data_IF_334596145385
#
_entry.id   IF_334596145385
#
_cell.length_a   1.000
_cell.length_b   1.000
_cell.length_c   1.000
_cell.angle_alpha   90.00
_cell.angle_beta   90.00
_cell.angle_gamma   90.00
#
_symmetry.space_group_name_H-M   'P 1'
#
loop_
_entity.id
_entity.type
_entity.pdbx_description
1 polymer ?
#
# COMPACT_ATOMS: atom_id res chain seq x y z
N UNK A 1 -35.38 22.93 -1.67
CA UNK A 1 -33.90 22.50 -2.59
C UNK A 1 -32.79 22.78 -2.06
N UNK A 2 -32.00 22.02 -1.44
CA UNK A 2 -30.50 21.66 -1.17
C UNK A 2 -29.66 22.16 -2.98
N UNK A 3 -29.20 23.52 -2.79
CA UNK A 3 -28.22 23.92 -3.75
C UNK A 3 -26.94 22.75 -3.78
N UNK A 4 -26.84 22.08 -4.62
CA UNK A 4 -25.54 21.23 -4.81
C UNK A 4 -24.82 22.50 -5.61
N UNK A 5 -23.56 23.05 -4.91
CA UNK A 5 -22.83 23.88 -5.75
C UNK A 5 -22.23 23.32 -6.80
N UNK A 6 -22.36 23.65 -7.83
CA UNK A 6 -21.76 23.61 -9.02
C UNK A 6 -19.62 23.16 -8.51
N UNK A 7 -19.20 21.89 -8.94
CA UNK A 7 -17.83 21.73 -8.78
C UNK A 7 -16.77 23.13 -9.44
N UNK A 8 -15.95 23.95 -8.65
CA UNK A 8 -15.48 24.94 -9.01
C UNK A 8 -15.79 26.39 -8.36
N UNK A 9 -17.04 25.88 -7.07
CA UNK A 9 -17.47 26.97 -6.01
C UNK A 9 -16.86 26.95 -5.11
N UNK A 10 -15.97 25.68 -4.45
CA UNK A 10 -15.70 25.91 -3.09
C UNK A 10 -14.27 26.42 -3.21
N UNK A 11 -14.10 27.33 -1.69
CA UNK A 11 -12.54 27.73 -1.17
C UNK A 11 -11.75 26.90 -1.79
N UNK A 12 -11.04 25.58 -1.75
CA UNK A 12 -10.51 24.90 -2.21
C UNK A 12 -9.82 25.08 -3.51
N UNK A 13 -11.14 24.88 -4.51
CA UNK A 13 -10.83 25.34 -5.87
C UNK A 13 -10.17 26.82 -6.42
N UNK A 14 -10.24 27.94 -5.54
CA UNK A 14 -9.87 29.06 -5.55
C UNK A 14 -8.16 29.10 -4.75
N UNK A 15 -7.34 28.21 -4.37
CA UNK A 15 -6.63 27.85 -4.17
C UNK A 15 -5.67 27.61 -4.94
N UNK A 16 -4.92 28.94 -5.56
CA UNK A 16 -3.68 28.84 -6.41
C UNK A 16 -2.52 27.61 -6.59
N UNK A 17 -2.32 27.43 -5.36
CA UNK A 17 -0.97 26.29 -5.29
C UNK A 17 -1.68 24.86 -5.57
N UNK A 18 -2.85 24.65 -5.21
CA UNK A 18 -4.13 23.13 -5.36
C UNK A 18 -3.93 23.24 -6.96
N UNK A 19 -4.02 24.62 -7.70
CA UNK A 19 -4.38 23.83 -9.14
C UNK A 19 -3.55 23.13 -9.99
N UNK A 20 -3.51 21.87 -10.79
CA UNK A 20 -2.72 21.13 -11.42
C UNK A 20 -1.61 21.41 -12.39
N UNK A 21 -1.81 23.16 -12.43
CA UNK A 21 -0.44 23.61 -13.05
C UNK A 21 0.95 23.77 -11.88
N UNK A 22 0.04 24.21 -10.98
CA UNK A 22 1.01 25.15 -9.59
C UNK A 22 1.25 23.93 -8.59
N UNK A 23 0.48 22.98 -8.69
CA UNK A 23 0.51 21.56 -7.60
C UNK A 23 1.73 21.41 -7.65
N UNK A 24 2.49 21.44 -6.10
CA UNK A 24 3.22 20.94 -5.60
C UNK A 24 3.87 19.73 -4.70
N UNK A 25 4.63 18.56 -4.42
CA UNK A 25 4.78 17.56 -3.42
C UNK A 25 5.54 18.80 -1.97
N UNK A 26 5.01 18.18 -1.24
CA UNK A 26 6.08 18.40 0.08
C UNK A 26 7.54 18.61 -0.10
N UNK A 27 8.50 18.52 -1.02
CA UNK A 27 9.75 18.99 -1.35
C UNK A 27 9.82 20.09 -2.10
N UNK A 28 8.50 20.49 -2.82
CA UNK A 28 8.41 21.72 -3.47
C UNK A 28 8.31 20.66 -5.19
N UNK A 29 8.96 19.86 -5.51
CA UNK A 29 8.14 19.47 -6.55
C UNK A 29 7.42 19.88 -7.23
N UNK A 30 7.39 20.06 -8.66
CA UNK A 30 6.04 19.56 -9.88
C UNK A 30 5.48 18.39 -10.55
N UNK A 31 4.25 18.67 -10.58
CA UNK A 31 4.04 17.29 -10.89
C UNK A 31 4.86 16.58 -12.70
N UNK A 32 5.13 17.84 -13.14
CA UNK A 32 6.40 17.95 -14.13
C UNK A 32 7.46 16.70 -14.21
N UNK A 33 7.99 17.24 -12.63
CA UNK A 33 9.42 16.97 -12.23
C UNK A 33 9.54 15.10 -12.00
N UNK A 34 10.15 14.76 -12.69
CA UNK A 34 10.72 13.27 -12.81
C UNK A 34 10.74 12.54 -10.85
N UNK A 35 10.90 13.13 -10.60
CA UNK A 35 11.19 12.72 -9.03
C UNK A 35 9.73 13.27 -7.96
N UNK A 36 8.87 14.11 -8.38
CA UNK A 36 7.45 14.55 -8.26
C UNK A 36 7.29 13.07 -7.15
N UNK A 37 6.74 13.75 -5.98
CA UNK A 37 5.60 12.73 -5.39
C UNK A 37 4.35 13.09 -5.06
N UNK A 38 3.48 12.35 -5.76
CA UNK A 38 2.05 12.47 -5.85
C UNK A 38 1.21 12.37 -4.64
N UNK A 39 2.01 11.46 -3.62
CA UNK A 39 1.42 11.36 -2.39
C UNK A 39 1.68 12.33 -1.51
N UNK A 40 1.99 13.57 -1.60
CA UNK A 40 2.62 14.94 -0.62
C UNK A 40 2.04 15.85 -1.11
N UNK A 41 2.12 17.17 -0.59
CA UNK A 41 1.71 18.29 -0.62
C UNK A 41 2.49 19.29 -0.35
N UNK A 42 2.77 20.12 -0.93
CA UNK A 42 3.22 21.39 -0.28
C UNK A 42 2.09 22.64 -0.02
N UNK A 43 2.00 23.24 1.46
CA UNK A 43 1.13 23.88 1.85
C UNK A 43 1.54 24.94 2.39
N UNK A 44 1.74 26.09 1.70
CA UNK A 44 2.32 27.55 2.08
C UNK A 44 2.26 27.39 3.71
N UNK A 45 2.97 28.07 4.30
CA UNK A 45 2.90 28.45 5.69
C UNK A 45 1.83 29.73 6.03
N UNK A 46 2.30 30.39 5.22
CA UNK A 46 1.13 31.67 6.20
C UNK A 46 -0.22 31.42 5.76
N UNK A 47 -0.45 30.24 4.69
CA UNK A 47 -1.63 29.52 4.88
C UNK A 47 -2.48 29.01 5.88
N UNK A 48 -1.42 28.17 6.31
CA UNK A 48 -1.47 27.22 7.33
C UNK A 48 -1.66 27.95 8.84
N UNK A 49 -0.70 29.13 9.02
CA UNK A 49 -0.81 29.87 9.95
C UNK A 49 -3.16 30.68 10.17
N UNK A 50 -2.99 30.82 8.86
CA UNK A 50 -4.55 31.41 8.97
C UNK A 50 -6.07 30.28 8.92
N UNK A 51 -5.50 29.38 8.86
CA UNK A 51 -6.70 28.05 9.13
C UNK A 51 -6.92 28.44 10.25
N UNK A 52 -8.49 27.74 10.89
CA UNK A 52 -8.56 27.61 12.18
C UNK A 52 -7.44 26.49 12.57
N UNK A 53 -7.68 26.23 14.02
CA UNK A 53 -7.05 25.03 14.68
C UNK A 53 -7.18 23.85 14.49
N UNK A 54 -8.28 23.42 14.02
CA UNK A 54 -8.73 21.92 13.90
C UNK A 54 -8.72 21.60 11.59
N UNK A 55 -8.61 22.39 11.27
CA UNK A 55 -8.48 22.58 9.67
C UNK A 55 -6.96 22.68 9.80
N UNK A 56 -6.34 23.46 10.45
CA UNK A 56 -4.84 23.33 10.20
C UNK A 56 -3.73 22.00 10.79
N UNK A 57 -4.62 21.11 11.62
CA UNK A 57 -4.41 19.99 11.51
C UNK A 57 -4.52 19.18 10.37
N UNK A 58 -5.43 19.05 9.82
CA UNK A 58 -5.90 18.62 8.89
C UNK A 58 -5.03 18.65 6.92
N UNK A 59 -5.25 20.21 7.20
CA UNK A 59 -3.82 20.20 6.36
C UNK A 59 -2.59 19.72 6.45
N UNK A 60 -2.09 20.17 7.75
CA UNK A 60 -0.83 19.12 7.81
C UNK A 60 -0.64 17.66 7.87
N UNK A 61 -2.00 16.83 7.88
CA UNK A 61 -1.91 15.43 7.92
C UNK A 61 -1.94 15.34 6.11
N UNK A 62 -2.87 15.87 5.51
CA UNK A 62 -2.92 15.87 4.01
C UNK A 62 -2.04 16.51 3.32
N UNK A 63 -1.02 17.24 3.89
CA UNK A 63 0.51 17.55 3.22
C UNK A 63 1.40 16.50 3.44
N UNK A 64 1.06 15.17 4.17
CA UNK A 64 2.12 14.31 4.09
C UNK A 64 1.44 13.27 3.21
N UNK A 65 0.10 13.38 3.10
CA UNK A 65 -0.95 11.98 2.53
C UNK A 65 -2.09 12.61 1.42
N UNK A 66 -1.59 13.09 0.45
CA UNK A 66 -2.43 13.72 -0.28
C UNK A 66 -3.12 12.49 -1.34
N UNK A 67 -2.88 11.57 -1.33
CA UNK A 67 -3.67 10.55 -1.59
C UNK A 67 -4.45 9.57 -0.95
N UNK A 68 -4.25 10.07 -0.03
CA UNK A 68 -5.16 9.49 1.08
C UNK A 68 -6.82 9.98 1.70
N UNK A 69 -8.35 10.01 1.68
CA UNK A 69 -8.92 10.39 2.16
C UNK A 69 -9.36 10.61 3.82
N UNK A 70 -9.13 11.29 4.00
CA UNK A 70 -8.88 11.49 5.67
C UNK A 70 -10.40 11.91 6.36
N UNK A 71 -10.97 10.41 6.68
CA UNK A 71 -12.08 10.74 7.70
C UNK A 71 -11.87 11.30 8.99
N UNK A 72 -12.04 12.42 9.54
CA UNK A 72 -11.32 13.06 10.67
C UNK A 72 -12.33 13.27 11.57
N UNK A 73 -12.09 12.28 12.96
CA UNK A 73 -12.89 12.80 13.83
C UNK A 73 -13.01 14.00 14.54
N UNK A 74 -14.69 14.37 14.61
CA UNK A 74 -14.77 15.52 15.16
C UNK A 74 -15.97 15.25 16.20
N UNK A 75 -15.82 14.98 17.40
CA UNK A 75 -16.70 14.59 18.61
C UNK A 75 -17.31 12.81 18.28
N UNK A 76 -18.56 12.56 17.73
CA UNK A 76 -18.74 11.40 17.15
C UNK A 76 -19.07 11.43 15.99
N UNK A 77 -18.53 12.21 14.76
CA UNK A 77 -18.58 12.22 13.83
C UNK A 77 -17.16 12.33 13.46
N UNK A 78 -17.17 11.34 11.94
CA UNK A 78 -15.92 11.90 11.00
C UNK A 78 -16.18 12.46 10.08
N UNK A 79 -15.60 13.43 9.77
CA UNK A 79 -15.91 14.61 8.78
C UNK A 79 -14.79 14.28 7.95
N UNK A 80 -15.34 14.70 6.81
CA UNK A 80 -14.71 14.82 5.27
C UNK A 80 -14.64 16.48 4.67
N UNK A 81 -13.30 16.84 4.39
CA UNK A 81 -12.96 18.02 4.21
C UNK A 81 -12.52 18.60 2.60
N UNK A 82 -13.01 19.42 2.08
CA UNK A 82 -12.40 19.93 0.99
C UNK A 82 -12.85 18.84 -0.35
N UNK A 83 -11.39 18.34 -0.96
CA UNK A 83 -11.36 17.46 -1.72
C UNK A 83 -12.39 15.81 -1.49
N UNK A 84 -11.94 15.50 -0.21
CA UNK A 84 -12.19 14.52 0.33
C UNK A 84 -13.59 14.67 0.72
N UNK A 85 -14.33 15.45 0.70
CA UNK A 85 -15.88 16.01 1.07
C UNK A 85 -16.57 15.48 -0.43
N UNK A 86 -15.58 16.20 -1.26
CA UNK A 86 -15.93 16.31 -2.94
C UNK A 86 -16.66 14.22 -3.27
N UNK A 87 -15.59 13.54 -2.80
CA UNK A 87 -15.06 12.35 -2.60
C UNK A 87 -16.58 11.66 -2.07
N UNK A 88 -16.76 11.87 -0.63
CA UNK A 88 -17.63 11.25 0.19
C UNK A 88 -19.02 11.78 -0.24
N UNK A 89 -19.48 13.05 -1.21
CA UNK A 89 -20.56 13.11 -2.04
C UNK A 89 -20.86 12.55 -2.66
N UNK A 90 -19.89 11.99 -3.92
CA UNK A 90 -19.93 11.41 -4.98
C UNK A 90 -19.71 9.82 -4.85
N UNK A 91 -19.16 9.18 -4.07
CA UNK A 91 -19.20 8.23 -3.98
C UNK A 91 -19.87 7.46 -3.12
N UNK A 92 -19.80 8.39 -1.72
CA UNK A 92 -20.93 7.52 -0.74
C UNK A 92 -22.10 8.49 -0.46
N UNK A 93 -22.60 9.29 -1.58
CA UNK A 93 -24.05 9.72 -1.36
C UNK A 93 -24.29 10.97 0.03
N UNK A 94 -23.14 11.27 0.48
CA UNK A 94 -23.27 12.44 1.22
C UNK A 94 -23.69 13.54 1.26
N UNK A 95 -24.24 14.35 1.84
CA UNK A 95 -24.83 15.47 1.94
C UNK A 95 -23.82 16.68 2.01
N UNK A 96 -23.65 17.91 1.54
CA UNK A 96 -22.57 18.66 2.03
C UNK A 96 -23.80 19.06 2.73
N UNK A 97 -22.43 19.79 3.88
CA UNK A 97 -22.95 20.44 5.15
C UNK A 97 -23.08 22.04 4.53
N UNK A 98 -24.04 23.11 4.70
CA UNK A 98 -23.34 24.55 4.63
C UNK A 98 -21.95 24.96 5.44
N UNK A 99 -21.31 26.02 4.49
CA UNK A 99 -20.52 26.44 4.42
C UNK A 99 -19.23 26.54 3.12
N UNK A 100 -18.56 27.70 3.65
CA UNK A 100 -17.69 28.12 2.41
C UNK A 100 -16.90 27.57 1.81
N UNK A 101 -16.57 25.88 1.95
CA UNK A 101 -15.82 25.18 1.53
C UNK A 101 -16.45 23.46 1.72
N UNK A 102 -16.39 22.77 0.71
CA UNK A 102 -16.71 21.25 0.76
C UNK A 102 -16.58 20.71 2.21
N UNK A 103 -17.84 20.07 2.69
CA UNK A 103 -17.60 19.82 4.24
C UNK A 103 -18.78 18.42 3.85
N UNK A 104 -18.71 17.51 4.35
CA UNK A 104 -19.42 16.39 4.09
C UNK A 104 -19.14 15.68 5.79
N UNK A 105 -19.61 14.64 6.40
CA UNK A 105 -19.99 13.72 7.39
C UNK A 105 -21.01 12.69 7.93
N UNK A 106 -20.43 11.71 8.77
CA UNK A 106 -20.78 10.38 9.26
C UNK A 106 -20.74 10.02 10.55
N UNK A 107 -21.86 9.79 11.55
CA UNK A 107 -21.48 9.15 12.84
C UNK A 107 -20.26 8.10 12.87
N UNK A 108 -19.87 8.37 13.84
CA UNK A 108 -18.65 6.99 14.40
C UNK A 108 -19.31 6.08 13.25
N UNK A 109 -20.31 5.42 14.48
CA UNK A 109 -20.85 4.22 14.09
C UNK A 109 -21.24 3.95 12.51
N UNK A 110 -20.63 4.66 11.49
CA UNK A 110 -21.22 4.33 10.12
C UNK A 110 -19.61 3.84 9.56
N UNK A 111 -18.34 4.24 10.29
CA UNK A 111 -16.86 4.20 9.76
C UNK A 111 -16.69 2.73 8.50
N UNK A 112 -17.35 2.00 10.08
CA UNK A 112 -16.80 0.54 8.81
C UNK A 112 -17.51 0.20 7.41
N UNK A 113 -18.67 1.06 7.65
CA UNK A 113 -19.16 0.85 6.12
C UNK A 113 -18.85 1.98 5.11
N UNK A 114 -18.70 2.93 5.33
CA UNK A 114 -18.23 4.13 4.32
C UNK A 114 -16.91 3.71 4.01
N UNK A 115 -15.76 3.22 5.19
CA UNK A 115 -14.15 3.23 4.64
C UNK A 115 -14.26 2.28 3.82
N UNK A 116 -14.82 1.02 4.11
CA UNK A 116 -14.88 -0.30 2.87
C UNK A 116 -15.40 0.37 1.81
N UNK A 117 -16.30 1.06 1.48
CA UNK A 117 -17.33 1.45 0.42
C UNK A 117 -15.80 2.16 -0.90
N UNK A 118 -15.39 3.03 0.14
CA UNK A 118 -14.34 3.98 -0.59
C UNK A 118 -13.21 2.87 -1.01
N UNK A 119 -12.57 1.67 -0.02
CA UNK A 119 -11.08 0.91 -0.25
C UNK A 119 -11.85 0.30 -1.70
N UNK A 120 -13.48 -0.33 -1.30
CA UNK A 120 -13.07 -1.38 -2.31
C UNK A 120 -13.37 -0.62 -3.83
N UNK A 121 -13.69 0.75 -3.88
CA UNK A 121 -13.35 1.65 -4.83
C UNK A 121 -11.97 2.01 -5.36
N UNK A 122 -11.12 1.63 -4.77
CA UNK A 122 -9.39 1.97 -5.04
C UNK A 122 -9.21 3.32 -4.31
N UNK A 123 -9.86 3.76 -3.21
CA UNK A 123 -9.02 5.20 -2.65
C UNK A 123 -8.51 3.98 -0.90
N UNK A 124 -7.61 5.09 -0.63
CA UNK A 124 -7.20 5.03 0.51
C UNK A 124 -7.65 5.58 1.10
N UNK A 125 -7.69 5.07 2.28
CA UNK A 125 -8.65 5.65 3.86
C UNK A 125 -8.15 5.99 4.96
N UNK A 126 -7.53 7.08 5.53
CA UNK A 126 -7.03 7.57 6.99
C UNK A 126 -8.04 7.34 7.79
N UNK A 127 -8.18 6.87 8.88
CA UNK A 127 -8.43 7.08 9.69
C UNK A 127 -7.82 8.14 10.94
N UNK A 128 -8.46 9.28 11.16
CA UNK A 128 -7.92 10.29 12.06
C UNK A 128 -8.36 10.26 13.61
N UNK A 129 -7.95 9.82 14.19
CA UNK A 129 -8.53 10.05 16.18
C UNK A 129 -8.23 11.17 16.66
N UNK A 130 -8.72 11.59 17.55
CA UNK A 130 -8.71 12.41 18.65
C UNK A 130 -8.38 11.82 19.97
N UNK A 131 -6.71 11.76 20.19
CA UNK A 131 -6.29 11.15 20.99
C UNK A 131 -5.98 12.05 22.31
N UNK A 132 -6.82 12.78 22.51
CA UNK A 132 -6.96 13.45 23.73
C UNK A 132 -8.22 14.17 23.67
N UNK A 133 -9.18 14.15 25.03
CA UNK A 133 -10.07 14.50 25.74
C UNK A 133 -10.37 16.08 25.73
N UNK A 134 -11.46 16.96 25.92
CA UNK A 134 -11.06 18.47 25.86
C UNK A 134 -10.58 18.32 27.25
N UNK A 135 -10.99 17.46 27.95
CA UNK A 135 -10.45 17.76 29.55
C UNK A 135 -8.45 17.87 29.92
N UNK A 136 -8.25 16.67 28.89
CA UNK A 136 -6.14 16.85 29.15
C UNK A 136 -5.96 17.39 28.27
N UNK A 137 -6.96 18.52 27.10
CA UNK A 137 -6.41 19.31 26.67
C UNK A 137 -6.23 20.53 27.41
N UNK A 138 -7.22 20.69 28.27
CA UNK A 138 -7.29 22.07 29.18
C UNK A 138 -6.41 21.92 30.10
N UNK A 139 -5.93 20.56 30.80
CA UNK A 139 -4.96 20.19 31.65
C UNK A 139 -3.24 20.50 30.82
N UNK A 140 -3.30 19.79 29.36
CA UNK A 140 -2.12 20.89 28.35
C UNK A 140 -1.76 22.26 28.73
N UNK A 141 -3.12 23.10 28.18
CA UNK A 141 -3.05 24.42 27.99
C UNK A 141 -2.71 25.12 29.37
N UNK A 142 -3.04 24.26 31.01
CA UNK A 142 -2.56 25.21 32.02
C UNK A 142 -1.05 24.94 32.47
N UNK A 143 -0.77 24.00 31.38
CA UNK A 143 0.95 23.39 32.22
C UNK A 143 1.52 24.58 30.93
N UNK A 144 1.21 24.87 29.80
CA UNK A 144 2.05 25.82 29.07
C UNK A 144 1.79 27.03 29.33
N UNK A 145 3.70 27.68 29.40
CA UNK A 145 3.84 29.00 29.91
C UNK A 145 2.46 30.45 29.06
N UNK A 146 2.88 29.91 27.95
CA UNK A 146 1.90 30.70 26.70
C UNK A 146 1.06 30.23 25.54
N UNK A 147 0.01 29.38 26.02
CA UNK A 147 -0.87 28.39 25.04
C UNK A 147 -1.64 29.27 24.04
N UNK A 148 -1.06 29.02 22.93
CA UNK A 148 -1.88 29.92 21.53
C UNK A 148 -3.01 29.44 21.13
N UNK A 149 -3.54 30.09 20.33
CA UNK A 149 -4.98 29.60 19.39
C UNK A 149 -4.86 28.13 18.73
N UNK A 150 -3.35 27.90 18.33
CA UNK A 150 -3.62 26.50 17.85
C UNK A 150 -3.38 25.20 19.22
N UNK A 151 -3.33 25.57 20.43
CA UNK A 151 -3.06 24.63 21.31
C UNK A 151 -4.13 24.74 22.09
N UNK A 152 -5.27 25.45 21.80
CA UNK A 152 -6.87 25.42 21.94
C UNK A 152 -7.47 24.18 20.95
N UNK A 153 -7.20 23.14 20.87
CA UNK A 153 -7.75 22.34 20.12
C UNK A 153 -7.17 20.81 20.78
N UNK A 154 -8.10 19.61 20.82
CA UNK A 154 -7.65 18.44 20.73
C UNK A 154 -6.48 17.92 19.81
N UNK A 155 -5.64 16.61 20.54
CA UNK A 155 -4.77 16.31 19.13
C UNK A 155 -5.13 15.09 18.66
N UNK A 156 -4.95 15.30 17.27
CA UNK A 156 -5.53 14.21 16.50
C UNK A 156 -4.14 13.63 16.03
N UNK A 157 -4.11 12.33 15.49
CA UNK A 157 -3.43 11.71 14.94
C UNK A 157 -4.25 10.73 13.89
N UNK A 158 -2.95 10.61 12.82
CA UNK A 158 -4.24 9.04 11.76
C UNK A 158 -3.47 8.07 12.25
N UNK A 159 -4.33 6.95 12.79
CA UNK A 159 -4.47 5.61 13.52
C UNK A 159 -4.33 4.83 12.71
N UNK A 160 -4.63 4.71 11.36
CA UNK A 160 -4.56 3.70 10.48
C UNK A 160 -4.99 4.40 9.41
N UNK A 161 -4.10 3.68 7.93
CA UNK A 161 -4.30 3.82 6.57
C UNK A 161 -4.41 2.59 5.73
N UNK A 162 -6.05 2.62 5.57
CA UNK A 162 -6.43 1.35 5.00
C UNK A 162 -6.59 1.50 3.38
N UNK A 163 -5.82 0.64 2.60
CA UNK A 163 -6.01 0.27 1.43
C UNK A 163 -6.38 -0.99 1.14
N UNK A 164 -6.79 -1.40 -0.70
CA UNK A 164 -7.28 -2.94 -0.73
C UNK A 164 -6.20 -4.35 -0.76
N UNK A 165 -5.18 -3.38 -0.56
CA UNK A 165 -4.12 -4.85 -0.76
C UNK A 165 -3.26 -4.68 1.05
N UNK A 166 -3.74 -3.96 2.34
CA UNK A 166 -3.31 -3.30 3.37
C UNK A 166 -4.53 -3.72 4.87
N UNK A 167 -5.72 -4.53 4.25
CA UNK A 167 -6.46 -4.45 4.94
C UNK A 167 -6.35 -5.89 6.31
N UNK A 168 -6.80 -5.88 7.15
CA UNK A 168 -6.73 -6.18 7.67
C UNK A 168 -8.59 -6.97 8.77
N UNK A 169 -8.36 -8.08 9.34
CA UNK A 169 -9.76 -8.10 9.59
C UNK A 169 -9.59 -7.23 11.25
N UNK A 170 -10.03 -6.35 11.15
CA UNK A 170 -10.85 -5.47 12.46
C UNK A 170 -11.77 -5.11 12.92
N UNK A 171 -12.05 -5.05 13.95
CA UNK A 171 -13.75 -4.92 14.07
C UNK A 171 -14.60 -3.32 14.08
N UNK A 172 -13.47 -3.02 13.64
CA UNK A 172 -13.69 -1.19 13.10
C UNK A 172 -13.80 -1.03 11.70
N UNK A 173 -13.53 -1.67 10.62
CA UNK A 173 -13.33 -2.18 9.20
C UNK A 173 -14.83 -3.01 9.14
N UNK A 174 -15.16 -2.92 7.91
CA UNK A 174 -16.27 -3.47 7.59
C UNK A 174 -16.23 -5.15 7.30
N UNK A 175 -17.24 -5.93 7.30
CA UNK A 175 -17.11 -7.04 6.90
C UNK A 175 -16.86 -7.43 5.47
N UNK A 176 -15.89 -8.59 5.37
CA UNK A 176 -15.31 -8.55 4.09
C UNK A 176 -17.01 -9.42 3.30
N UNK A 177 -16.64 -8.95 1.97
CA UNK A 177 -17.94 -9.23 0.81
C UNK A 177 -17.56 -10.07 -0.64
N UNK A 178 -16.03 -10.07 -0.54
CA UNK A 178 -15.14 -10.70 -1.50
C UNK A 178 -14.39 -11.97 -0.84
N UNK A 179 -14.29 -13.10 -1.02
CA UNK A 179 -13.22 -14.77 -1.18
C UNK A 179 -12.08 -13.93 -1.54
N UNK A 180 -11.61 -13.25 -1.98
CA UNK A 180 -10.70 -13.34 -3.14
C UNK A 180 -9.30 -12.82 -2.47
N UNK A 181 -7.91 -13.08 -2.13
CA UNK A 181 -6.58 -12.98 -0.92
C UNK A 181 -6.72 -11.95 -2.32
N UNK A 182 -6.33 -10.50 -1.37
CA UNK A 182 -5.94 -9.02 -1.95
C UNK A 182 -4.34 -8.77 -1.34
N UNK A 183 -3.27 -9.56 -2.26
CA UNK A 183 -2.23 -9.04 -2.20
C UNK A 183 -1.59 -7.75 -2.13
N UNK A 184 -0.47 -7.40 -1.18
CA UNK A 184 0.07 -6.50 -1.46
C UNK A 184 1.53 -7.23 -2.26
N UNK A 185 1.95 -6.41 -3.36
CA UNK A 185 3.15 -6.77 -3.79
C UNK A 185 4.26 -5.76 -3.71
N UNK A 186 5.36 -5.94 -3.48
CA UNK A 186 6.65 -5.05 -3.84
C UNK A 186 7.27 -6.04 -4.91
N UNK A 187 8.03 -5.34 -6.42
CA UNK A 187 8.70 -5.62 -7.18
C UNK A 187 10.14 -4.80 -7.19
N UNK A 188 10.91 -5.12 -7.18
CA UNK A 188 12.63 -4.80 -7.66
C UNK A 188 12.98 -5.47 -9.00
N UNK A 189 13.82 -4.91 -9.46
CA UNK A 189 14.36 -5.41 -11.31
C UNK A 189 15.89 -5.03 -11.18
N UNK A 190 16.64 -6.31 -11.77
CA UNK A 190 17.85 -6.10 -11.85
C UNK A 190 18.05 -6.31 -13.30
N UNK A 191 18.93 -5.86 -13.86
CA UNK A 191 19.17 -6.36 -15.91
C UNK A 191 19.82 -7.51 -15.16
N UNK A 192 19.96 -9.19 -16.07
CA UNK A 192 20.11 -9.91 -15.81
C UNK A 192 21.38 -10.20 -16.79
N UNK A 193 22.57 -11.32 -16.41
CA UNK A 193 23.71 -11.25 -17.65
C UNK A 193 23.67 -11.23 -19.18
N UNK A 194 22.55 -11.63 -19.56
CA UNK A 194 22.41 -11.96 -21.03
C UNK A 194 21.41 -10.38 -21.22
N UNK A 195 21.17 -9.93 -22.33
CA UNK A 195 20.67 -8.72 -23.13
C UNK A 195 18.88 -9.46 -23.37
N UNK A 196 18.19 -8.48 -22.38
CA UNK A 196 16.98 -8.52 -22.01
C UNK A 196 16.59 -9.60 -21.37
N UNK A 197 17.61 -10.53 -20.62
CA UNK A 197 16.76 -11.04 -19.10
C UNK A 197 16.84 -10.12 -18.10
N UNK A 198 15.83 -10.03 -17.05
CA UNK A 198 15.82 -9.54 -16.11
C UNK A 198 16.27 -10.69 -14.77
N UNK A 199 16.82 -10.38 -13.47
CA UNK A 199 16.35 -10.99 -12.29
C UNK A 199 15.35 -10.12 -11.61
N UNK A 200 14.63 -10.55 -11.17
CA UNK A 200 13.42 -9.86 -10.05
C UNK A 200 13.55 -10.48 -8.58
N UNK A 201 13.36 -9.35 -7.48
CA UNK A 201 12.94 -9.36 -6.21
C UNK A 201 11.87 -9.30 -6.52
N UNK A 202 10.84 -10.12 -5.11
CA UNK A 202 9.35 -10.13 -4.99
C UNK A 202 9.28 -9.99 -3.51
N UNK A 203 8.65 -9.13 -2.79
CA UNK A 203 8.10 -9.74 -1.46
C UNK A 203 6.17 -9.39 -1.79
N UNK A 204 5.76 -10.61 -1.08
CA UNK A 204 4.16 -10.25 -1.22
C UNK A 204 3.44 -11.01 -0.42
N UNK A 205 2.77 -10.28 0.25
CA UNK A 205 1.47 -10.36 1.79
C UNK A 205 0.39 -10.66 1.20
N UNK A 206 -0.57 -11.65 1.86
CA UNK A 206 -1.97 -11.16 2.16
C UNK A 206 -2.10 -11.10 3.77
N UNK A 207 -2.67 -9.70 3.96
CA UNK A 207 -2.21 -8.84 5.26
C UNK A 207 -3.43 -9.48 6.23
N UNK A 208 -4.43 -9.93 5.69
CA UNK A 208 -5.62 -10.35 6.52
C UNK A 208 -5.13 -12.07 7.11
N UNK A 209 -3.94 -13.27 6.65
CA UNK A 209 -3.53 -13.94 7.14
C UNK A 209 -2.05 -13.46 7.84
N UNK A 210 -1.32 -12.86 7.35
CA UNK A 210 -0.12 -11.93 7.79
C UNK A 210 0.73 -13.04 7.20
N UNK A 211 1.16 -13.94 6.49
CA UNK A 211 1.98 -14.43 5.83
C UNK A 211 3.20 -13.77 4.65
N UNK A 212 4.01 -13.77 4.99
CA UNK A 212 5.01 -13.01 3.78
C UNK A 212 5.49 -14.06 2.79
N UNK A 213 5.53 -13.61 1.62
CA UNK A 213 6.49 -14.50 0.69
C UNK A 213 7.56 -13.81 -0.19
N UNK A 214 8.66 -14.33 -0.16
CA UNK A 214 9.41 -13.61 -0.03
C UNK A 214 10.56 -14.51 -1.37
N UNK A 215 10.95 -14.14 -2.56
CA UNK A 215 11.74 -14.77 -3.97
C UNK A 215 12.71 -13.91 -4.45
N UNK A 216 13.38 -14.28 -5.15
CA UNK A 216 14.69 -14.25 -6.01
C UNK A 216 14.97 -15.14 -7.28
N UNK A 217 14.45 -14.68 -8.27
CA UNK A 217 14.75 -15.08 -9.61
C UNK A 217 15.10 -14.45 -10.78
N UNK A 218 15.74 -15.63 -11.91
CA UNK A 218 16.08 -15.07 -13.06
C UNK A 218 14.47 -15.24 -14.04
N UNK A 219 14.54 -14.47 -15.45
CA UNK A 219 13.56 -14.26 -15.58
C UNK A 219 13.61 -13.83 -17.51
N UNK A 220 13.16 -14.73 -18.21
CA UNK A 220 13.64 -14.91 -19.86
C UNK A 220 12.80 -13.23 -20.14
N UNK A 221 13.14 -13.55 -21.23
CA UNK A 221 12.78 -12.47 -22.86
C UNK A 221 11.38 -11.47 -22.71
N UNK A 222 10.34 -12.11 -21.73
CA UNK A 222 8.98 -12.03 -21.85
C UNK A 222 8.58 -12.42 -20.52
N UNK A 223 9.20 -12.31 -19.76
CA UNK A 223 8.89 -12.25 -17.96
C UNK A 223 8.16 -13.50 -17.60
N UNK A 224 8.40 -14.38 -18.05
CA UNK A 224 7.22 -15.62 -18.42
C UNK A 224 7.28 -16.06 -16.68
N UNK A 225 8.24 -16.21 -15.49
CA UNK A 225 8.03 -16.42 -14.04
C UNK A 225 7.10 -14.98 -13.12
N UNK A 226 7.76 -13.80 -13.84
CA UNK A 226 6.90 -12.76 -13.24
C UNK A 226 5.52 -12.35 -13.83
N UNK A 227 5.07 -12.95 -15.03
CA UNK A 227 3.62 -12.91 -15.71
C UNK A 227 2.97 -14.22 -14.73
N UNK A 228 3.53 -15.74 -14.54
CA UNK A 228 3.10 -16.71 -13.72
C UNK A 228 2.61 -15.92 -12.40
N UNK A 229 3.72 -15.30 -11.75
CA UNK A 229 3.45 -14.60 -10.67
C UNK A 229 2.29 -13.97 -10.47
N UNK A 230 2.32 -13.30 -11.35
CA UNK A 230 1.05 -11.98 -11.44
C UNK A 230 -0.58 -12.59 -10.86
N UNK A 231 -0.30 -13.74 -12.12
CA UNK A 231 -1.46 -14.97 -12.38
C UNK A 231 -2.07 -15.85 -10.87
N UNK A 232 -0.74 -16.52 -10.34
CA UNK A 232 -0.81 -17.19 -9.27
C UNK A 232 -1.59 -16.18 -8.23
N UNK A 233 -0.82 -15.48 -7.99
CA UNK A 233 -0.75 -14.32 -6.49
C UNK A 233 -1.53 -12.62 -7.38
N UNK A 234 -2.91 -12.06 -7.43
CA UNK A 234 -3.26 -11.04 -8.30
C UNK A 234 -2.74 -10.16 -7.11
N UNK A 235 -2.15 -9.14 -7.39
CA UNK A 235 -1.75 -8.10 -6.45
C UNK A 235 -3.34 -6.77 -6.46
N UNK A 236 -3.86 -6.66 -5.18
CA UNK A 236 -4.66 -5.16 -5.04
C UNK A 236 -3.61 -4.40 -4.96
N UNK A 237 -2.45 -4.00 -4.56
CA UNK A 237 -1.84 -3.21 -4.48
C UNK A 237 0.11 -3.54 -4.94
N UNK A 238 0.14 -2.77 -5.89
CA UNK A 238 1.88 -2.99 -6.42
C UNK A 238 2.59 -1.78 -5.52
N UNK A 239 3.60 -1.95 -4.98
CA UNK A 239 4.76 -1.17 -4.93
C UNK A 239 5.97 -1.61 -5.62
N UNK A 240 6.53 -0.04 -6.48
CA UNK A 240 7.75 -0.81 -6.61
C UNK A 240 8.96 0.36 -6.91
N UNK A 241 10.41 0.06 -6.99
CA UNK A 241 11.30 1.50 -6.59
C UNK A 241 10.94 2.71 -7.88
N UNK A 242 10.81 3.72 -7.87
CA UNK A 242 11.02 4.57 -9.47
C UNK A 242 12.26 4.77 -9.75
N UNK A 243 11.81 4.34 -11.10
CA UNK A 243 12.99 4.42 -12.52
C UNK A 243 13.96 3.27 -12.22
N UNK A 244 13.19 2.21 -11.37
CA UNK A 244 14.04 0.77 -11.36
C UNK A 244 13.15 0.25 -12.36
N UNK A 245 11.86 -0.16 -12.53
CA UNK A 245 11.44 -1.41 -13.33
C UNK A 245 11.86 -0.37 -14.56
N UNK A 246 12.60 -1.53 -15.81
CA UNK A 246 12.24 -1.53 -17.03
C UNK A 246 10.94 -1.33 -18.37
N UNK A 247 11.30 -0.69 -19.06
CA UNK A 247 9.84 -0.29 -19.89
C UNK A 247 9.09 -1.56 -20.37
N UNK A 248 9.67 -2.50 -20.46
CA UNK A 248 8.78 -4.61 -20.58
C UNK A 248 8.14 -4.40 -19.44
N UNK A 249 9.16 -4.27 -18.11
CA UNK A 249 8.35 -4.72 -17.10
C UNK A 249 6.76 -3.63 -16.38
N UNK A 250 7.16 -2.13 -17.19
CA UNK A 250 5.65 -1.41 -17.10
C UNK A 250 5.02 -1.34 -17.80
N UNK A 251 5.69 -2.11 -19.24
CA UNK A 251 4.14 -2.43 -20.05
C UNK A 251 3.89 -3.76 -19.29
N UNK A 252 4.05 -4.89 -18.88
CA UNK A 252 3.61 -6.10 -18.39
C UNK A 252 2.43 -5.68 -17.33
N UNK A 253 2.75 -4.50 -16.45
CA UNK A 253 1.94 -4.43 -14.89
C UNK A 253 1.04 -3.20 -15.51
N UNK A 254 1.28 -2.53 -16.37
CA UNK A 254 -0.05 -1.59 -17.29
C UNK A 254 -1.11 -2.61 -17.59
N UNK A 255 -0.60 -3.98 -18.27
CA UNK A 255 -1.69 -4.63 -19.07
C UNK A 255 -2.46 -5.50 -18.05
N UNK A 256 -1.44 -6.46 -17.20
CA UNK A 256 -2.37 -6.90 -16.15
C UNK A 256 -2.57 -6.53 -15.32
N UNK A 257 -2.39 -5.32 -14.92
CA UNK A 257 -2.74 -4.83 -13.19
C UNK A 257 -3.44 -3.37 -13.67
N UNK A 258 -4.19 -3.53 -14.83
CA UNK A 258 -4.62 -1.91 -14.84
C UNK A 258 -5.37 -0.99 -13.85
N UNK A 259 -6.35 -1.89 -13.16
CA UNK A 259 -6.72 -1.69 -12.00
C UNK A 259 -6.34 -1.56 -10.32
N UNK A 260 -5.19 -2.19 -10.41
CA UNK A 260 -4.67 -2.51 -9.35
C UNK A 260 -4.14 -0.78 -9.12
N UNK A 261 -3.92 -0.53 -7.48
CA UNK A 261 -3.61 0.33 -6.80
C UNK A 261 -2.00 0.24 -7.05
N UNK A 262 -1.25 1.50 -7.21
CA UNK A 262 0.19 1.04 -7.61
C UNK A 262 0.80 1.90 -7.13
N UNK A 263 2.11 2.13 -6.13
CA UNK A 263 2.50 3.02 -5.82
C UNK A 263 4.12 2.79 -6.20
N UNK A 264 4.47 4.21 -6.78
CA UNK A 264 6.16 4.52 -7.33
C UNK A 264 6.85 5.05 -6.21
N UNK A 265 7.59 4.31 -5.34
CA UNK A 265 8.15 4.74 -4.41
C UNK A 265 9.59 5.46 -4.12
N UNK A 266 9.89 5.95 -3.85
CA UNK A 266 11.40 6.92 -3.51
C UNK A 266 12.65 5.65 -3.46
N UNK A 267 13.60 5.90 -4.32
CA UNK A 267 14.78 4.85 -3.86
C UNK A 267 15.19 5.17 -2.57
N UNK A 268 16.18 4.40 -1.75
CA UNK A 268 16.41 4.71 -0.31
C UNK A 268 15.88 5.49 0.97
N UNK A 269 14.46 5.64 0.09
CA UNK A 269 13.58 6.83 1.39
C UNK A 269 12.48 5.16 1.57
N UNK A 270 12.02 5.50 1.01
CA UNK A 270 10.78 4.36 0.97
C UNK A 270 10.78 2.82 0.21
N UNK A 271 11.93 3.00 -0.91
CA UNK A 271 11.68 1.44 -0.87
C UNK A 271 13.34 1.62 -0.22
N UNK A 272 13.53 0.81 0.84
CA UNK A 272 14.76 0.49 0.87
C UNK A 272 15.58 -0.68 0.08
N UNK A 273 16.80 -0.25 0.48
CA UNK A 273 17.90 -1.33 0.16
C UNK A 273 17.55 -2.72 1.35
N UNK A 274 18.52 -3.47 0.91
CA UNK A 274 18.33 -5.29 1.43
C UNK A 274 19.43 -4.76 2.96
N UNK A 275 20.33 -3.94 3.07
CA UNK A 275 21.10 -3.61 4.54
C UNK A 275 20.40 -2.48 5.12
N UNK A 276 19.20 -1.79 4.69
CA UNK A 276 18.46 -0.65 5.53
C UNK A 276 17.41 -1.55 6.31
N UNK A 277 16.83 -2.69 5.18
CA UNK A 277 15.99 -3.08 5.31
C UNK A 277 16.01 -4.62 6.94
N UNK A 278 17.03 -5.45 6.42
CA UNK A 278 17.38 -6.31 7.64
C UNK A 278 18.15 -5.38 9.25
N UNK A 279 18.68 -4.18 8.92
CA UNK A 279 18.79 -3.27 9.90
C UNK A 279 17.52 -3.13 10.72
N UNK A 280 16.55 -2.08 10.44
CA UNK A 280 15.30 -1.72 10.87
C UNK A 280 14.59 -2.93 11.07
N UNK A 281 14.53 -4.23 11.12
CA UNK A 281 13.51 -5.31 11.07
C UNK A 281 14.46 -5.89 12.74
N UNK A 282 15.96 -5.66 12.84
CA UNK A 282 16.60 -5.85 13.79
C UNK A 282 16.27 -5.10 14.96
N UNK A 283 16.27 -3.49 14.34
CA UNK A 283 16.02 -2.40 15.55
C UNK A 283 14.89 -2.71 16.08
N UNK A 284 13.55 -3.10 14.87
CA UNK A 284 12.01 -3.15 15.61
C UNK A 284 11.48 -3.60 16.32
N UNK A 285 12.47 -4.77 16.92
CA UNK A 285 11.73 -5.84 17.95
C UNK A 285 10.50 -6.47 17.59
N UNK A 286 10.50 -6.77 16.35
CA UNK A 286 9.41 -7.40 15.74
C UNK A 286 9.75 -8.72 15.82
N UNK A 287 10.68 -9.09 16.16
CA UNK A 287 11.35 -10.92 16.13
C UNK A 287 11.19 -11.29 17.56
N UNK A 288 11.13 -10.20 18.80
CA UNK A 288 11.66 -10.75 19.90
C UNK A 288 10.47 -11.48 20.27
N UNK A 289 11.31 -12.53 21.54
CA UNK A 289 10.46 -13.55 22.01
C UNK A 289 11.35 -13.69 23.06
N UNK A 290 10.76 -13.44 24.38
CA UNK A 290 10.89 -13.79 26.08
C UNK A 290 12.55 -13.09 26.28
N UNK A 291 12.43 -11.46 25.67
CA UNK A 291 13.93 -10.52 25.19
C UNK A 291 14.82 -11.49 24.51
N UNK A 292 14.55 -12.53 23.80
CA UNK A 292 15.80 -13.09 22.83
C UNK A 292 15.07 -12.62 21.48
N UNK A 293 15.94 -12.05 20.65
CA UNK A 293 16.21 -11.91 19.17
C UNK A 293 16.39 -13.07 18.43
N UNK A 294 15.38 -13.45 17.42
CA UNK A 294 15.66 -14.66 16.32
C UNK A 294 14.93 -14.74 15.37
N UNK A 295 15.78 -14.09 14.14
CA UNK A 295 15.57 -14.13 12.69
C UNK A 295 14.53 -15.08 12.38
N UNK A 296 13.45 -15.03 11.47
CA UNK A 296 12.34 -16.58 10.85
C UNK A 296 13.13 -17.42 10.14
N UNK A 297 13.36 -18.06 10.26
CA UNK A 297 14.09 -19.14 9.23
C UNK A 297 14.40 -18.51 7.92
N UNK A 298 13.27 -18.46 7.55
CA UNK A 298 13.42 -17.87 5.72
C UNK A 298 14.19 -17.01 5.64
N UNK A 299 14.14 -15.56 6.40
CA UNK A 299 15.24 -14.70 6.06
C UNK A 299 16.49 -14.59 6.88
N UNK A 300 16.85 -16.06 8.11
CA UNK A 300 17.92 -16.08 8.01
C UNK A 300 18.65 -16.94 7.10
N UNK A 301 18.33 -17.96 6.31
CA UNK A 301 18.69 -18.66 4.75
C UNK A 301 18.94 -17.18 4.01
N UNK A 302 18.53 -15.95 3.97
CA UNK A 302 18.92 -15.07 2.85
C UNK A 302 19.71 -13.91 3.28
N UNK A 303 20.18 -14.58 4.47
CA UNK A 303 21.72 -13.20 5.34
C UNK A 303 22.76 -14.09 4.74
N UNK A 304 24.23 -13.20 4.81
CA UNK A 304 25.04 -13.97 4.26
C UNK A 304 26.05 -14.56 5.64
N UNK A 305 26.24 -15.61 5.22
CA UNK A 305 27.38 -16.56 6.36
C UNK A 305 28.43 -16.03 6.92
N UNK A 306 28.88 -14.77 6.46
CA UNK A 306 29.98 -13.82 7.17
C UNK A 306 30.09 -12.64 8.19
N UNK A 307 28.59 -12.43 7.84
CA UNK A 307 28.28 -11.15 8.86
C UNK A 307 27.26 -11.61 9.87
N UNK A 308 28.02 -11.77 11.10
CA UNK A 308 27.84 -11.94 12.62
C UNK A 308 26.61 -11.38 12.98
N UNK A 309 26.86 -9.37 13.02
CA UNK A 309 25.53 -9.13 12.92
C UNK A 309 24.21 -9.35 12.55
N UNK A 310 24.31 -10.19 11.06
CA UNK A 310 22.79 -10.90 9.59
C UNK A 310 22.21 -9.25 9.46
N UNK A 311 23.22 -8.31 8.84
CA UNK A 311 22.65 -7.10 8.74
C UNK A 311 22.32 -7.18 6.75
N UNK A 312 23.24 -8.17 6.54
CA UNK A 312 23.67 -8.44 4.72
C UNK A 312 23.24 -9.41 4.09
N UNK A 313 22.50 -9.09 3.16
CA UNK A 313 21.84 -10.12 2.34
C UNK A 313 22.55 -10.69 1.58
N UNK A 314 22.66 -12.26 1.19
CA UNK A 314 23.07 -12.91 0.01
C UNK A 314 22.63 -12.39 -1.58
N UNK A 315 24.05 -12.22 -1.83
CA UNK A 315 23.67 -11.54 -3.25
C UNK A 315 22.03 -12.23 -4.35
N UNK A 316 22.36 -13.44 -4.47
CA UNK A 316 20.61 -14.38 -4.55
C UNK A 316 19.45 -13.56 -4.02
N UNK A 317 19.79 -13.35 -2.84
CA UNK A 317 18.67 -13.07 -2.09
C UNK A 317 18.48 -11.26 -1.68
N UNK A 318 19.56 -10.46 -2.32
CA UNK A 318 19.47 -8.84 -2.07
C UNK A 318 18.17 -7.93 -2.63
N UNK A 319 17.50 -8.55 -3.67
CA UNK A 319 16.49 -7.71 -4.30
C UNK A 319 15.15 -8.59 -3.82
N UNK A 320 15.30 -9.78 -3.31
CA UNK A 320 13.99 -10.12 -3.00
C UNK A 320 14.38 -9.60 -1.21
N UNK A 321 14.83 -9.34 -0.37
CA UNK A 321 15.33 -8.30 1.07
C UNK A 321 14.70 -7.07 0.50
N UNK A 322 15.68 -6.33 0.06
CA UNK A 322 15.03 -4.58 -0.74
C UNK A 322 13.55 -4.98 -1.12
N UNK A 323 12.87 -5.96 -1.68
CA UNK A 323 11.24 -5.44 -1.76
C UNK A 323 10.48 -6.05 -0.55
N UNK A 324 11.23 -7.03 0.16
CA UNK A 324 10.48 -6.55 1.37
C UNK A 324 10.53 -5.45 2.38
N UNK A 325 11.64 -4.71 1.83
CA UNK A 325 11.81 -3.17 2.82
C UNK A 325 10.55 -2.48 2.44
N UNK A 326 10.21 -2.58 1.01
CA UNK A 326 8.93 -1.85 0.22
C UNK A 326 8.04 -1.98 1.28
N UNK A 327 7.74 -3.55 0.90
CA UNK A 327 5.96 -4.21 1.69
C UNK A 327 6.36 -3.54 3.68
N UNK A 328 7.61 -3.20 3.82
CA UNK A 328 7.49 -2.99 5.42
C UNK A 328 7.10 -1.40 6.01
N UNK A 329 7.75 -0.79 4.51
CA UNK A 329 7.52 0.43 4.34
C UNK A 329 6.12 0.77 4.15
N UNK A 330 5.72 0.52 3.93
CA UNK A 330 4.14 0.27 3.14
C UNK A 330 3.24 0.16 4.71
N UNK A 331 3.85 -1.23 5.37
CA UNK A 331 2.94 -1.56 6.13
C UNK A 331 3.25 -0.07 7.48
N UNK A 332 4.27 0.14 7.82
CA UNK A 332 4.64 1.06 8.91
C UNK A 332 3.48 2.21 8.52
N UNK A 333 3.68 2.52 6.90
CA UNK A 333 3.22 4.01 6.91
C UNK A 333 1.36 3.62 7.18
N UNK A 334 0.60 2.41 7.05
CA UNK A 334 -0.34 1.96 7.14
C UNK A 334 -0.49 1.71 8.79
N UNK A 335 0.35 1.60 9.63
CA UNK A 335 0.32 1.63 11.68
C UNK A 335 -0.11 0.18 10.96
N UNK A 336 0.50 -0.80 10.91
CA UNK A 336 -0.22 -2.33 10.95
C UNK A 336 1.34 -3.05 10.47
N UNK A 337 2.53 -3.09 10.73
CA UNK A 337 3.40 -3.42 10.41
C UNK A 337 3.90 -4.34 11.93
N UNK A 338 3.77 -3.73 13.09
CA UNK A 338 4.14 -4.55 13.99
C UNK A 338 2.85 -5.65 14.37
N UNK A 339 1.53 -5.59 14.04
CA UNK A 339 0.63 -6.68 13.87
C UNK A 339 0.99 -7.76 13.37
N UNK A 340 1.72 -7.50 12.00
CA UNK A 340 2.08 -8.62 11.03
C UNK A 340 3.40 -9.15 10.93
N UNK A 341 4.71 -8.45 11.23
CA UNK A 341 6.02 -8.90 11.40
C UNK A 341 5.95 -9.64 13.08
N UNK A 342 4.93 -9.42 13.66
CA UNK A 342 5.14 -10.03 14.94
C UNK A 342 4.78 -11.93 14.98
N UNK A 343 3.84 -11.98 13.72
CA UNK A 343 3.71 -13.65 13.47
C UNK A 343 4.75 -14.14 12.80
N UNK A 344 5.87 -13.72 12.82
CA UNK A 344 7.08 -14.41 12.05
C UNK A 344 7.22 -15.07 11.00
N UNK A 345 5.46 -14.96 9.87
CA UNK A 345 5.44 -16.03 9.07
C UNK A 345 6.29 -15.47 7.71
N UNK A 346 7.14 -16.30 7.43
CA UNK A 346 7.55 -16.29 5.95
C UNK A 346 7.75 -17.62 5.55
N UNK A 347 7.74 -17.27 4.09
CA UNK A 347 7.38 -18.53 3.33
C UNK A 347 8.60 -18.12 1.76
N UNK A 348 9.46 -19.19 1.43
CA UNK A 348 10.00 -19.21 0.39
C UNK A 348 8.83 -18.66 -1.07
N UNK A 349 9.67 -18.17 -2.08
CA UNK A 349 8.50 -17.65 -3.25
C UNK A 349 9.73 -18.52 -4.23
N UNK A 350 9.29 -19.67 -5.07
CA UNK A 350 9.76 -20.20 -5.92
C UNK A 350 9.25 -20.03 -7.37
N UNK A 351 9.80 -19.96 -8.37
CA UNK A 351 9.09 -20.21 -9.55
C UNK A 351 8.61 -21.35 -9.92
N UNK A 352 7.26 -21.55 -10.53
CA UNK A 352 6.62 -23.16 -10.29
C UNK A 352 7.62 -23.81 -11.22
N UNK A 353 8.35 -23.37 -12.57
CA UNK A 353 9.41 -24.60 -13.12
C UNK A 353 10.78 -25.16 -12.25
N UNK A 354 10.66 -24.20 -11.23
CA UNK A 354 11.94 -24.67 -10.48
C UNK A 354 11.44 -25.73 -9.29
N UNK A 355 10.30 -25.09 -8.72
CA UNK A 355 9.69 -26.30 -7.85
C UNK A 355 9.40 -27.43 -8.48
N UNK A 356 8.64 -27.55 -9.38
CA UNK A 356 8.73 -29.14 -10.24
C UNK A 356 9.44 -29.78 -10.56
N UNK A 357 10.45 -29.26 -10.73
CA UNK A 357 12.01 -30.05 -11.34
C UNK A 357 12.42 -30.75 -9.89
N UNK A 358 12.54 -30.93 -8.24
CA UNK A 358 12.79 -31.52 -7.42
C UNK A 358 12.43 -32.68 -7.35
N UNK A 359 11.03 -33.26 -8.28
CA UNK A 359 10.06 -34.50 -7.83
C UNK A 359 10.63 -34.98 -8.57
N UNK A 360 11.08 -35.36 -9.47
CA UNK A 360 11.73 -36.51 -10.23
C UNK A 360 13.20 -36.99 -10.09
N UNK A 361 13.63 -37.66 -9.30
CA UNK A 361 14.36 -38.50 -8.96
C UNK A 361 13.95 -39.77 -7.97
N UNK A 362 13.03 -39.71 -7.75
CA UNK A 362 12.62 -41.30 -7.03
C UNK A 362 11.12 -42.52 -7.86
N UNK A 363 11.75 -43.08 -8.20
CA UNK A 363 11.03 -44.03 -9.10
C UNK A 363 9.80 -44.32 -8.91
N UNK A 364 8.47 -43.85 -9.97
CA UNK A 364 7.18 -44.47 -10.18
C UNK A 364 6.74 -44.64 -11.16
N UNK A 365 5.76 -44.74 -11.80
CA UNK A 365 5.87 -45.99 -13.39
C UNK A 365 5.50 -44.99 -14.29
N UNK A 366 6.05 -45.20 -15.25
CA UNK A 366 5.74 -45.01 -16.82
C UNK A 366 4.44 -44.78 -16.83
N UNK A 367 3.53 -43.87 -17.20
CA UNK A 367 2.28 -43.52 -18.06
C UNK A 367 2.74 -43.27 -19.69
N UNK A 368 2.26 -44.50 -20.58
CA UNK A 368 1.84 -44.36 -22.02
C UNK A 368 1.00 -43.97 -22.40
N UNK A 369 1.12 -42.49 -22.94
CA UNK A 369 -0.28 -41.79 -23.49
C UNK A 369 -0.93 -42.60 -24.66
N UNK A 370 -1.75 -43.10 -24.47
CA UNK A 370 -2.38 -43.82 -25.81
C UNK A 370 -3.19 -42.72 -26.20
N UNK A 371 -2.55 -41.84 -27.25
CA UNK A 371 -4.12 -40.98 -28.05
C UNK A 371 -4.46 -42.16 -28.96
N UNK A 372 -5.88 -42.17 -28.49
CA UNK A 372 -7.14 -42.58 -29.19
C UNK A 372 -7.44 -41.59 -30.15
N UNK A 373 -7.32 -41.32 -31.23
CA UNK A 373 -7.82 -40.36 -31.97
C UNK A 373 -8.93 -40.89 -32.86
N UNK A 374 -9.76 -39.80 -32.63
CA UNK A 374 -11.65 -40.76 -33.14
C UNK A 374 -11.68 -39.99 -34.31
N UNK A 375 -11.18 -40.45 -34.93
CA UNK A 375 -11.42 -40.63 -36.53
C UNK A 375 -13.20 -40.66 -37.29
N UNK A 376 -13.70 -39.19 -36.94
CA UNK A 376 -15.35 -39.38 -37.81
C UNK A 376 -15.05 -39.85 -39.40
N UNK A 377 -15.90 -41.03 -39.36
CA UNK A 377 -16.25 -41.75 -40.70
C UNK A 377 -17.23 -40.89 -41.02
N UNK A 378 -17.69 -39.99 -42.25
CA UNK A 378 -18.26 -40.10 -43.16
C UNK A 378 -19.10 -41.32 -43.46
N UNK A 379 -20.17 -41.36 -44.40
CA UNK A 379 -21.25 -42.00 -44.93
C UNK A 379 -21.65 -43.18 -43.77
N UNK A 380 -23.28 -43.73 -44.10
CA UNK A 380 -24.17 -43.26 -45.25
C UNK A 380 -25.27 -43.01 -44.81
N UNK A 381 -26.10 -42.85 -45.99
CA UNK A 381 -27.88 -43.03 -45.74
C UNK A 381 -28.44 -44.22 -45.64
N UNK A 382 -29.37 -44.39 -45.03
CA UNK A 382 -30.82 -45.21 -45.50
C UNK A 382 -31.92 -45.11 -44.64
N UNK A 383 -33.09 -44.91 -45.06
CA UNK A 383 -34.61 -45.18 -44.85
C UNK A 383 -34.83 -45.58 -43.78
N UNK A 384 -35.59 -45.41 -42.66
CA UNK A 384 -37.10 -45.52 -42.97
C UNK A 384 -37.84 -44.56 -42.19
#
# INVERSE_FOLDING_TARGET
HPVTPHVGSYTHDKLDWLRPDNIRDKSGKRASDPDYNSRTLWVPQDFLKRQSPAIRQWWKMKSGNYDVILMFKVGKFYELYHMDAVIGVQELGLAFMRGDFAHSGFPEIAFGRYSESLVQKGYKVGRVEQTETPQMMDARCKQMATPTRHDKVVRREICSIVTKGTRTPSFSEGVESESDSAFLLAIKEKAGDTANESIYGVCFIDTSIGQFHLGQFDDDRQSSRLRTLLAHYPPAHLLYERHNLSPRTMQILKRMLGCCLQDALSPNVEFWGSSRTLKTLAEGEYFSSDQEFEWPHVLKEMLAEGDSLGLTAKEDSDLAVSSLGACVHCLTRCLIERNILSMKSFTRYEPVDVSGGRKEKEGGPHFTTSQRMVTVKEGERENL
#
